data_IF_437612592190
#
_entry.id   IF_437612592190
#
_cell.length_a   1.000
_cell.length_b   1.000
_cell.length_c   1.000
_cell.angle_alpha   90.00
_cell.angle_beta   90.00
_cell.angle_gamma   90.00
#
_symmetry.space_group_name_H-M   'P 1'
#
loop_
_entity.id
_entity.type
_entity.pdbx_description
1 polymer ?
#
# COMPACT_ATOMS: atom_id res chain seq x y z
N UNK A 1 2.91 4.43 13.83
CA UNK A 1 3.97 4.63 15.05
C UNK A 1 5.41 5.27 15.00
N UNK A 2 5.83 4.94 13.95
CA UNK A 2 7.14 5.65 13.86
C UNK A 2 7.66 7.06 12.76
N UNK A 3 6.74 7.36 12.21
CA UNK A 3 6.68 8.47 11.21
C UNK A 3 6.69 10.17 12.40
N UNK A 4 6.10 9.56 13.00
CA UNK A 4 5.92 11.03 13.79
C UNK A 4 6.95 11.21 15.15
N UNK A 5 7.65 9.62 15.39
CA UNK A 5 8.41 10.02 16.38
C UNK A 5 9.88 10.56 15.69
N UNK A 6 9.52 9.99 14.45
CA UNK A 6 10.80 10.41 13.44
C UNK A 6 11.10 12.07 12.89
N UNK A 7 9.57 12.46 12.74
CA UNK A 7 9.47 14.18 13.07
C UNK A 7 9.98 14.68 13.99
N UNK A 8 9.47 14.35 15.49
CA UNK A 8 10.00 14.68 16.65
C UNK A 8 11.08 14.84 17.11
N UNK A 9 11.82 13.94 16.59
CA UNK A 9 13.31 13.64 16.60
C UNK A 9 14.28 14.46 15.79
N UNK A 10 13.50 15.08 15.05
CA UNK A 10 13.86 16.00 13.37
C UNK A 10 15.02 15.30 12.52
N UNK A 11 15.31 13.77 12.56
CA UNK A 11 15.38 12.97 11.60
C UNK A 11 14.76 12.76 10.30
N UNK A 12 15.52 13.33 9.11
CA UNK A 12 14.53 13.00 8.11
C UNK A 12 13.87 11.41 7.82
N UNK A 13 13.26 10.56 7.35
CA UNK A 13 12.77 9.21 7.21
C UNK A 13 14.00 9.00 5.97
N UNK A 14 14.12 7.74 6.16
CA UNK A 14 15.22 7.23 5.25
C UNK A 14 16.73 7.78 5.38
N UNK A 15 17.31 8.22 6.22
CA UNK A 15 18.92 8.84 6.17
C UNK A 15 19.42 7.08 6.62
N UNK A 16 18.61 6.28 6.60
CA UNK A 16 19.78 5.19 6.53
C UNK A 16 19.88 4.48 5.47
N UNK A 17 18.71 4.34 4.59
CA UNK A 17 18.75 4.20 3.20
C UNK A 17 20.01 4.74 2.17
N UNK A 18 19.63 6.55 2.49
CA UNK A 18 20.57 7.40 1.81
C UNK A 18 22.29 7.14 2.00
N UNK A 19 22.45 6.94 3.38
CA UNK A 19 23.89 6.10 4.22
C UNK A 19 23.82 5.56 3.60
N UNK A 20 23.65 4.10 3.58
CA UNK A 20 23.46 2.79 2.66
C UNK A 20 23.82 3.33 1.36
N UNK A 21 23.30 3.65 0.49
CA UNK A 21 23.54 4.24 -0.86
C UNK A 21 25.07 4.85 -1.01
N UNK A 22 25.28 5.76 -0.25
CA UNK A 22 26.39 6.80 -0.26
C UNK A 22 27.82 5.84 0.28
N UNK A 23 27.77 5.05 0.88
CA UNK A 23 28.86 4.22 1.64
C UNK A 23 28.96 2.70 0.47
N UNK A 24 27.85 2.57 -0.19
CA UNK A 24 27.95 1.43 -1.13
C UNK A 24 28.27 1.91 -2.36
N UNK A 25 28.42 3.37 -2.88
CA UNK A 25 28.93 4.29 -4.35
C UNK A 25 30.59 4.11 -3.94
N UNK A 26 31.43 3.89 -2.64
CA UNK A 26 32.55 3.65 -2.40
C UNK A 26 32.92 2.46 -2.21
N UNK A 27 32.15 1.17 -2.62
CA UNK A 27 32.86 0.50 -2.81
C UNK A 27 32.88 -0.31 -4.09
N UNK A 28 33.93 -1.05 -5.18
CA UNK A 28 34.44 -1.35 -6.10
C UNK A 28 33.27 -2.65 -6.14
N UNK A 29 32.90 -2.56 -7.65
CA UNK A 29 31.78 -3.69 -7.97
C UNK A 29 30.56 -3.81 -6.96
N UNK A 30 30.29 -2.95 -6.08
CA UNK A 30 28.77 -2.86 -4.89
C UNK A 30 28.17 -3.11 -5.93
N UNK A 31 27.09 -4.13 -5.49
CA UNK A 31 25.72 -4.30 -6.38
C UNK A 31 24.48 -3.80 -5.39
N UNK A 32 23.90 -2.70 -5.69
CA UNK A 32 22.94 -2.11 -4.88
C UNK A 32 21.24 -2.74 -5.84
N UNK A 33 20.92 -3.65 -4.58
CA UNK A 33 19.58 -4.00 -5.32
C UNK A 33 18.33 -3.38 -4.39
N UNK A 34 16.95 -2.87 -4.71
CA UNK A 34 15.76 -2.42 -4.33
C UNK A 34 15.13 -3.13 -3.71
N UNK A 35 15.01 -4.02 -1.93
CA UNK A 35 14.36 -4.90 -2.20
C UNK A 35 13.12 -4.65 -1.48
N UNK A 36 12.23 -3.74 -1.70
CA UNK A 36 11.44 -3.39 -1.02
C UNK A 36 9.78 -3.36 -2.30
N UNK A 37 8.97 -3.59 -2.15
CA UNK A 37 7.55 -3.58 -2.88
C UNK A 37 6.96 -1.96 -3.15
N UNK A 38 6.60 -2.22 -4.64
CA UNK A 38 6.30 -0.59 -4.94
C UNK A 38 5.42 -0.36 -4.20
N UNK A 39 5.46 0.63 -4.01
CA UNK A 39 4.38 1.28 -2.73
C UNK A 39 3.23 1.70 -3.01
N UNK A 40 2.89 2.04 -4.64
CA UNK A 40 1.65 2.18 -5.51
C UNK A 40 0.99 0.82 -5.34
N UNK A 41 1.68 -0.47 -5.46
CA UNK A 41 0.91 -2.28 -5.26
C UNK A 41 0.14 -2.01 -3.55
N UNK A 42 1.41 -1.85 -2.83
CA UNK A 42 1.22 -1.67 -1.09
C UNK A 42 -0.23 -0.60 -1.22
N UNK A 43 0.02 0.87 -1.23
CA UNK A 43 -1.75 1.44 -1.66
C UNK A 43 -2.56 1.09 -1.65
N UNK A 44 -3.06 0.19 -2.99
CA UNK A 44 -3.71 0.21 -3.63
C UNK A 44 -4.18 -1.56 -2.47
N UNK A 45 -3.30 -2.25 -2.53
CA UNK A 45 -3.73 -3.09 -1.52
C UNK A 45 -4.32 -2.71 -0.41
N UNK A 46 -3.60 -1.96 0.63
CA UNK A 46 -4.27 -1.34 1.71
C UNK A 46 -5.64 -1.11 1.32
N UNK A 47 -5.92 -0.47 0.60
CA UNK A 47 -7.44 0.70 0.22
C UNK A 47 -8.14 -0.61 -0.16
N UNK A 48 -7.96 -2.16 -1.33
CA UNK A 48 -8.35 -2.88 -1.17
C UNK A 48 -8.59 -3.87 0.36
N UNK A 49 -7.78 -4.06 1.39
CA UNK A 49 -8.30 -4.32 2.01
C UNK A 49 -9.05 -4.39 2.88
N UNK A 50 -9.72 -2.28 3.05
CA UNK A 50 -11.04 -2.24 3.63
C UNK A 50 -12.31 -2.78 3.42
N UNK A 51 -13.09 -2.77 4.41
CA UNK A 51 -14.12 -3.66 4.12
C UNK A 51 -15.04 -2.15 3.90
N UNK A 52 -16.41 -1.94 3.07
CA UNK A 52 -17.03 -0.98 3.34
C UNK A 52 -17.24 0.05 4.70
N UNK A 53 -17.30 -0.18 5.26
CA UNK A 53 -18.09 0.34 6.79
C UNK A 53 -16.36 1.11 6.98
N UNK A 54 -15.24 0.62 6.95
CA UNK A 54 -14.10 1.19 7.29
C UNK A 54 -13.63 1.95 6.21
N UNK A 55 -13.72 1.71 4.81
CA UNK A 55 -13.94 2.80 3.72
C UNK A 55 -14.73 3.83 3.69
N UNK A 56 -16.01 3.82 4.24
CA UNK A 56 -16.93 5.20 4.51
C UNK A 56 -15.76 6.00 5.83
N UNK A 57 -15.29 5.26 6.81
CA UNK A 57 -14.47 6.14 8.17
C UNK A 57 -13.62 6.75 7.50
N UNK A 58 -12.47 5.96 6.91
CA UNK A 58 -11.47 6.46 6.19
C UNK A 58 -11.72 7.31 5.13
N UNK A 59 -12.93 7.50 4.45
CA UNK A 59 -13.22 8.52 3.56
C UNK A 59 -13.50 9.93 4.63
N UNK A 60 -14.10 9.41 5.42
CA UNK A 60 -14.61 11.00 6.31
C UNK A 60 -13.45 11.28 7.23
N UNK A 61 -12.71 10.36 7.96
CA UNK A 61 -11.26 10.68 8.62
C UNK A 61 -10.56 11.55 6.99
N UNK A 62 -10.27 11.32 5.88
CA UNK A 62 -9.90 11.83 5.06
C UNK A 62 -10.96 13.43 4.46
N UNK A 63 -11.61 13.77 4.50
CA UNK A 63 -12.53 14.69 4.46
C UNK A 63 -12.55 16.04 5.80
N UNK A 64 -12.49 15.10 6.63
CA UNK A 64 -11.96 16.52 8.14
C UNK A 64 -10.52 16.21 8.36
N UNK A 65 -10.20 15.69 8.20
CA UNK A 65 -8.01 16.21 8.00
C UNK A 65 -7.76 16.75 7.33
N UNK A 66 -8.42 17.61 6.40
CA UNK A 66 -8.40 18.26 4.86
C UNK A 66 -8.58 19.84 4.69
N UNK A 67 -8.19 20.54 6.12
CA UNK A 67 -9.03 21.82 6.35
C UNK A 67 -8.04 22.85 6.23
N UNK A 68 -6.90 22.62 5.79
CA UNK A 68 -5.82 23.57 4.90
C UNK A 68 -4.87 23.34 3.66
N UNK A 69 -5.63 23.28 2.68
CA UNK A 69 -4.57 23.03 1.34
C UNK A 69 -5.03 24.50 0.29
N UNK A 70 -4.03 25.80 0.60
CA UNK A 70 -3.58 26.08 -0.40
C UNK A 70 -3.22 25.82 -1.88
N UNK A 71 -3.25 26.39 -3.19
CA UNK A 71 -3.47 25.98 -4.43
C UNK A 71 -2.20 25.71 -4.77
N UNK A 72 -1.50 27.00 -4.42
CA UNK A 72 0.31 27.22 -5.00
C UNK A 72 1.28 26.42 -4.92
N UNK A 73 0.85 24.93 -5.59
CA UNK A 73 2.73 24.22 -6.00
C UNK A 73 3.12 23.00 -5.04
N UNK A 74 1.78 21.69 -4.69
CA UNK A 74 2.60 20.71 -4.07
C UNK A 74 1.40 19.88 -4.70
N UNK A 75 0.89 19.34 -5.52
CA UNK A 75 -0.44 18.90 -6.22
C UNK A 75 -0.23 17.04 -6.14
N UNK A 76 0.75 16.28 -6.14
CA UNK A 76 0.45 15.08 -6.37
C UNK A 76 1.67 14.30 -5.50
N UNK A 77 2.66 14.54 -4.68
CA UNK A 77 3.15 14.04 -3.98
C UNK A 77 3.22 14.13 -2.75
N UNK A 78 2.02 15.36 -2.24
CA UNK A 78 1.37 15.56 -0.73
C UNK A 78 0.33 14.74 -0.92
N UNK A 79 -0.52 14.92 -1.91
CA UNK A 79 -1.47 13.73 -1.77
C UNK A 79 -1.57 12.45 -1.17
N UNK A 80 -0.53 11.94 -2.12
CA UNK A 80 -0.25 10.61 -1.69
C UNK A 80 0.66 10.29 -0.60
N UNK A 81 1.08 11.19 -0.08
CA UNK A 81 1.85 11.18 1.40
C UNK A 81 1.01 11.26 1.91
N UNK A 82 0.11 12.28 2.33
CA UNK A 82 -0.97 12.19 3.17
C UNK A 82 -1.68 11.30 3.17
N UNK A 83 -1.99 10.53 2.38
CA UNK A 83 -3.10 9.29 2.13
C UNK A 83 -1.81 8.39 2.42
N UNK A 84 -0.93 8.28 2.36
CA UNK A 84 -0.18 7.18 2.91
C UNK A 84 0.03 7.10 4.67
N UNK A 85 0.03 8.50 4.83
CA UNK A 85 0.25 9.20 6.50
C UNK A 85 -0.79 8.80 7.50
N UNK A 86 -1.95 8.66 6.58
CA UNK A 86 -3.30 8.62 7.00
C UNK A 86 -3.51 7.28 7.52
N UNK A 87 -3.28 6.46 6.38
CA UNK A 87 -3.46 4.79 6.36
C UNK A 87 -2.65 4.28 7.36
N UNK A 88 -1.36 5.15 7.60
CA UNK A 88 -0.54 3.94 8.26
C UNK A 88 -1.31 4.62 9.78
N UNK A 89 -1.48 5.64 10.29
CA UNK A 89 -1.74 5.87 11.41
C UNK A 89 -3.11 4.88 11.68
N UNK A 90 -4.77 4.62 10.76
CA UNK A 90 -5.35 3.66 10.91
C UNK A 90 -4.74 2.11 10.86
N UNK A 91 -3.67 1.98 10.61
CA UNK A 91 -3.38 0.79 10.46
C UNK A 91 -2.95 -0.31 11.93
N UNK A 92 -2.72 0.80 13.19
CA UNK A 92 -2.92 0.72 14.40
C UNK A 92 -4.72 0.06 14.95
N UNK A 93 -5.46 0.76 13.96
CA UNK A 93 -6.96 0.27 14.42
C UNK A 93 -7.60 -0.95 13.97
N UNK A 94 -7.38 -0.79 12.11
CA UNK A 94 -7.58 -1.79 11.08
C UNK A 94 -6.59 -2.85 11.55
N UNK A 95 -7.17 -4.39 11.52
CA UNK A 95 -5.96 -5.25 11.58
C UNK A 95 -5.61 -5.64 9.87
N UNK A 96 -6.39 -5.23 9.17
CA UNK A 96 -6.41 -5.51 7.37
C UNK A 96 -5.56 -4.57 6.97
N UNK A 97 -5.29 -3.43 7.66
CA UNK A 97 -4.05 -2.65 7.34
C UNK A 97 -2.99 -3.07 7.55
N UNK A 98 -2.93 -3.41 8.79
CA UNK A 98 -1.72 -4.21 9.72
C UNK A 98 -1.38 -4.79 9.28
N UNK A 99 -1.70 -6.08 8.23
CA UNK A 99 -1.39 -6.67 7.44
C UNK A 99 -0.64 -6.57 6.31
N UNK A 100 -1.42 -5.68 5.32
CA UNK A 100 -0.56 -5.67 4.20
C UNK A 100 0.81 -4.25 4.73
N UNK A 101 0.28 -3.14 5.42
CA UNK A 101 1.61 -2.56 5.74
C UNK A 101 2.80 -2.96 6.40
N UNK A 102 2.50 -4.10 7.56
CA UNK A 102 3.81 -4.92 8.11
C UNK A 102 4.18 -6.20 7.50
N UNK A 103 2.83 -7.10 7.97
CA UNK A 103 3.21 -8.59 7.17
C UNK A 103 3.33 -8.63 6.07
N UNK A 104 2.65 -8.73 5.20
CA UNK A 104 2.49 -8.96 3.86
C UNK A 104 4.19 -8.00 3.12
N UNK A 105 4.72 -6.80 4.01
CA UNK A 105 5.93 -6.11 3.87
C UNK A 105 6.94 -7.40 4.47
N UNK A 106 7.31 -7.17 5.01
CA UNK A 106 8.19 -7.96 5.85
C UNK A 106 8.20 -9.49 5.17
N UNK A 107 7.12 -10.24 4.91
CA UNK A 107 7.37 -11.40 4.04
C UNK A 107 8.06 -10.86 2.58
N UNK A 108 7.62 -9.69 1.74
CA UNK A 108 8.63 -9.30 0.74
C UNK A 108 9.85 -8.88 0.87
N UNK A 109 10.54 -8.36 1.96
CA UNK A 109 11.34 -8.08 2.18
C UNK A 109 12.18 -9.40 2.72
N UNK A 110 11.72 -10.14 3.18
CA UNK A 110 12.56 -11.50 3.63
C UNK A 110 13.42 -12.11 2.57
N UNK A 111 11.80 -12.21 1.65
CA UNK A 111 12.27 -12.42 0.42
C UNK A 111 13.18 -12.48 -0.96
N UNK A 112 13.09 -10.78 -0.81
CA UNK A 112 14.19 -9.97 -1.38
C UNK A 112 15.61 -10.61 -1.05
N UNK A 113 15.70 -10.27 0.42
CA UNK A 113 16.97 -10.91 1.08
C UNK A 113 17.49 -12.34 0.68
N UNK A 114 16.46 -12.84 1.11
CA UNK A 114 16.63 -14.73 0.15
C UNK A 114 17.21 -14.71 -1.10
N UNK A 115 16.66 -14.08 -1.87
CA UNK A 115 16.87 -14.11 -3.12
C UNK A 115 17.92 -13.23 -3.60
N UNK A 116 18.11 -12.26 -2.89
CA UNK A 116 19.85 -11.35 -2.96
C UNK A 116 20.81 -12.82 -2.36
N UNK A 117 20.74 -13.38 -1.36
CA UNK A 117 21.69 -14.55 -0.66
C UNK A 117 21.65 -15.33 -1.53
N UNK A 118 20.75 -16.43 -2.06
CA UNK A 118 20.83 -17.02 -2.69
C UNK A 118 21.31 -16.98 -4.38
N UNK A 119 21.90 -15.97 -4.61
CA UNK A 119 21.73 -15.68 -6.36
C UNK A 119 23.46 -15.95 -6.37
N UNK A 120 23.54 -17.28 -7.46
CA UNK A 120 24.88 -18.11 -8.07
C UNK A 120 25.60 -16.25 -8.07
N UNK A 121 27.10 -16.92 -7.77
CA UNK A 121 27.99 -15.89 -7.55
C UNK A 121 29.30 -17.16 -7.82
N UNK A 122 30.30 -16.44 -8.70
CA UNK A 122 31.44 -16.98 -8.67
C UNK A 122 32.80 -17.53 -7.45
N UNK A 123 32.37 -15.92 -6.76
CA UNK A 123 33.02 -15.95 -5.61
C UNK A 123 32.17 -15.56 -4.35
N UNK A 124 32.57 -16.11 -3.08
CA UNK A 124 31.87 -15.79 -1.89
C UNK A 124 31.70 -14.71 -1.70
N UNK A 125 30.64 -13.83 -1.24
CA UNK A 125 30.42 -12.38 -1.11
C UNK A 125 29.52 -11.74 0.12
N UNK A 126 29.68 -10.65 0.69
CA UNK A 126 29.02 -10.58 1.97
C UNK A 126 27.79 -9.97 1.35
N UNK A 127 27.01 -9.81 2.17
CA UNK A 127 25.68 -9.28 1.68
C UNK A 127 24.91 -8.38 3.01
N UNK A 128 25.05 -7.23 2.80
CA UNK A 128 24.56 -6.39 3.73
C UNK A 128 22.82 -5.48 3.86
N UNK A 129 21.71 -6.25 4.47
CA UNK A 129 20.43 -5.91 4.20
C UNK A 129 20.54 -4.73 5.02
N UNK A 130 19.88 -3.50 4.48
CA UNK A 130 19.52 -2.38 5.26
C UNK A 130 17.83 -2.21 5.12
N UNK A 131 17.57 -2.12 6.38
CA UNK A 131 15.72 -2.41 6.51
C UNK A 131 15.45 -1.06 7.76
N UNK A 132 14.18 -1.32 7.16
CA UNK A 132 13.90 0.09 8.52
C UNK A 132 13.30 -1.10 10.01
N UNK A 133 13.64 -0.41 11.24
CA UNK A 133 13.63 -0.97 12.76
C UNK A 133 12.39 -1.84 12.89
N UNK A 134 11.40 -1.12 12.33
CA UNK A 134 10.18 -2.28 12.40
C UNK A 134 9.85 -3.83 11.84
N UNK A 135 10.58 -3.77 10.79
CA UNK A 135 10.65 -5.28 9.64
C UNK A 135 11.27 -6.01 10.04
N UNK A 136 12.52 -5.66 11.48
CA UNK A 136 13.26 -6.47 11.46
C UNK A 136 12.85 -7.57 12.48
N UNK A 137 11.95 -7.50 12.83
CA UNK A 137 11.45 -8.62 13.75
C UNK A 137 10.49 -9.54 12.98
N UNK A 138 9.92 -9.16 12.28
CA UNK A 138 9.02 -10.13 10.86
C UNK A 138 9.85 -10.46 10.01
N UNK A 139 11.17 -10.44 9.16
CA UNK A 139 12.21 -10.59 8.56
C UNK A 139 12.73 -12.24 9.38
N UNK A 140 12.93 -11.68 10.29
CA UNK A 140 13.96 -12.80 11.44
C UNK A 140 12.58 -14.06 11.61
N UNK A 141 11.63 -13.11 11.57
CA UNK A 141 10.72 -14.19 12.13
C UNK A 141 9.96 -15.32 10.72
N UNK A 142 10.41 -14.79 9.68
CA UNK A 142 10.06 -15.17 8.27
C UNK A 142 10.85 -15.69 7.88
N UNK A 143 12.18 -15.78 8.24
CA UNK A 143 13.48 -16.20 7.41
C UNK A 143 13.55 -17.39 6.99
N UNK A 144 13.77 -18.22 5.69
CA UNK A 144 13.56 -19.80 5.63
C UNK A 144 12.24 -20.18 5.83
N UNK A 145 11.22 -19.60 5.59
CA UNK A 145 9.69 -19.70 5.70
C UNK A 145 9.20 -19.58 4.84
N UNK A 146 9.56 -18.48 4.04
CA UNK A 146 8.71 -17.90 2.90
C UNK A 146 9.81 -18.40 1.40
N UNK A 147 8.47 -19.08 0.39
CA UNK A 147 9.17 -19.68 -0.89
C UNK A 147 7.91 -18.52 -1.93
N UNK A 148 9.04 -19.04 -3.28
CA UNK A 148 8.87 -18.18 -4.15
C UNK A 148 7.03 -18.38 -4.28
N UNK A 149 6.80 -19.22 -3.97
CA UNK A 149 4.94 -18.71 -4.65
C UNK A 149 4.31 -17.90 -3.93
N UNK A 150 4.88 -18.12 -2.27
CA UNK A 150 3.92 -16.89 -1.57
C UNK A 150 4.22 -15.39 -2.16
N UNK A 151 5.16 -15.10 -3.51
CA UNK A 151 5.27 -13.39 -3.25
C UNK A 151 4.03 -12.87 -4.26
N UNK A 152 3.90 -14.01 -5.61
CA UNK A 152 3.55 -13.26 -6.84
C UNK A 152 1.44 -12.72 -5.74
N UNK A 153 1.00 -13.40 -5.10
CA UNK A 153 -0.17 -12.66 -4.41
C UNK A 153 0.37 -11.53 -4.14
N UNK A 154 1.60 -11.04 -2.98
CA UNK A 154 1.74 -10.01 -2.72
C UNK A 154 1.55 -8.84 -3.73
N UNK A 155 2.43 -9.13 -4.93
CA UNK A 155 2.27 -8.41 -5.94
C UNK A 155 0.90 -8.16 -6.35
N UNK A 156 0.06 -8.67 -6.65
CA UNK A 156 -1.42 -8.11 -7.57
C UNK A 156 -2.26 -7.61 -5.93
N UNK A 157 -3.59 -6.71 -6.90
CA UNK A 157 -4.46 -6.45 -5.84
C UNK A 157 -5.34 -7.20 -5.32
N UNK A 158 -5.73 -7.03 -3.90
CA UNK A 158 -6.86 -8.56 -4.16
C UNK A 158 -8.24 -8.18 -4.37
N UNK A 159 -9.05 -9.13 -4.76
CA UNK A 159 -10.42 -9.13 -6.00
C UNK A 159 -11.55 -7.84 -4.32
N UNK A 160 -12.21 -7.12 -4.37
CA UNK A 160 -12.92 -6.32 -3.78
C UNK A 160 -13.88 -7.13 -2.51
N UNK A 161 -14.67 -6.83 -1.46
CA UNK A 161 -14.68 -7.76 -0.32
C UNK A 161 -15.98 -8.16 -0.73
N UNK A 162 -16.28 -9.20 -0.42
CA UNK A 162 -18.27 -9.59 -1.41
C UNK A 162 -18.71 -8.71 -0.97
N UNK A 163 -18.92 -7.55 0.20
CA UNK A 163 -20.13 -6.87 0.93
C UNK A 163 -19.58 -5.55 -0.03
N UNK A 164 -18.27 -4.98 -0.85
CA UNK A 164 -18.32 -3.97 -1.81
C UNK A 164 -18.75 -4.68 -2.82
N UNK A 165 -18.62 -5.93 -3.44
CA UNK A 165 -19.37 -6.68 -4.40
C UNK A 165 -20.67 -6.65 -4.74
N UNK A 166 -21.10 -7.06 -3.65
CA UNK A 166 -22.51 -7.01 -3.41
C UNK A 166 -23.23 -5.33 -4.13
N UNK A 167 -22.66 -4.65 -3.11
CA UNK A 167 -23.00 -3.12 -2.73
C UNK A 167 -22.96 -2.26 -4.56
N UNK A 168 -21.49 -2.63 -5.23
CA UNK A 168 -21.30 -1.93 -6.07
C UNK A 168 -22.30 -2.45 -7.26
N UNK A 169 -22.80 -4.04 -7.58
CA UNK A 169 -24.14 -4.66 -7.79
C UNK A 169 -25.26 -3.87 -7.84
N UNK A 170 -25.90 -3.62 -6.69
CA UNK A 170 -27.23 -2.93 -6.27
C UNK A 170 -26.77 -1.63 -6.73
N UNK A 171 -26.21 -0.86 -6.91
CA UNK A 171 -25.84 0.30 -7.17
C UNK A 171 -25.49 0.12 -8.37
N UNK A 172 -25.30 -0.77 -9.27
CA UNK A 172 -25.43 -0.91 -11.14
C UNK A 172 -27.01 -0.79 -11.27
N UNK A 173 -27.79 -1.73 -10.38
CA UNK A 173 -28.89 -2.26 -10.83
C UNK A 173 -29.88 -1.28 -10.47
N UNK A 174 -30.12 -0.70 -9.36
CA UNK A 174 -30.61 0.75 -8.99
C UNK A 174 -30.55 1.85 -10.01
N UNK A 175 -29.30 1.95 -10.80
CA UNK A 175 -28.68 2.82 -11.72
C UNK A 175 -29.79 2.87 -12.73
N UNK A 176 -29.38 1.53 -13.72
CA UNK A 176 -30.33 0.99 -14.41
C UNK A 176 -31.63 0.83 -14.33
N UNK A 177 -32.40 0.25 -13.40
CA UNK A 177 -33.72 0.33 -12.83
C UNK A 177 -34.59 2.18 -13.04
N UNK A 178 -33.31 2.81 -12.27
CA UNK A 178 -33.80 4.27 -12.70
C UNK A 178 -34.12 4.80 -14.00
N UNK A 179 -32.73 4.34 -14.80
CA UNK A 179 -32.94 5.24 -16.47
C UNK A 179 -33.83 4.15 -17.02
N UNK A 180 -34.20 2.87 -16.73
CA UNK A 180 -35.68 1.96 -17.42
C UNK A 180 -36.56 2.82 -16.91
N UNK A 181 -37.19 3.43 -15.24
CA UNK A 181 -38.18 4.07 -15.06
C UNK A 181 -38.57 5.16 -15.47
N UNK A 182 -36.96 6.05 -16.17
CA UNK A 182 -36.92 7.41 -16.33
C UNK A 182 -37.48 7.49 -18.25
N UNK A 183 -36.89 6.48 -18.45
CA UNK A 183 -37.40 6.11 -20.58
C UNK A 183 -39.07 5.96 -20.53
N UNK A 184 -39.34 4.75 -19.44
CA UNK A 184 -40.70 4.48 -19.41
C UNK A 184 -41.61 5.86 -19.43
N UNK A 185 -40.99 6.46 -18.32
CA UNK A 185 -41.77 7.69 -17.83
C UNK A 185 -42.36 8.79 -19.16
N UNK A 186 -40.76 8.62 -19.53
CA UNK A 186 -40.76 10.07 -20.55
C UNK A 186 -40.88 9.50 -22.21
N UNK A 187 -41.27 8.15 -22.34
CA UNK A 187 -41.76 7.87 -23.06
C UNK A 187 -43.48 8.40 -23.72
N UNK A 188 -43.94 9.33 -24.31
CA UNK A 188 -45.19 9.87 -24.26
C UNK A 188 -46.04 8.52 -25.19
N UNK A 189 -47.30 8.86 -24.45
CA UNK A 189 -48.39 7.37 -24.38
C UNK A 189 -49.30 8.01 -25.64
N UNK A 190 -48.86 8.91 -26.45
CA UNK A 190 -49.31 9.58 -28.09
C UNK A 190 -48.80 7.95 -29.02
N UNK A 191 -48.26 7.03 -28.55
CA UNK A 191 -47.70 5.90 -29.56
C UNK A 191 -48.07 4.52 -29.24
N UNK A 192 -49.02 4.17 -27.87
CA UNK A 192 -49.61 2.97 -27.79
C UNK A 192 -51.30 2.95 -28.31
N UNK A 193 -51.64 1.57 -29.15
CA UNK A 193 -52.76 1.42 -29.98
C UNK A 193 -53.69 1.74 -29.05
#
# INVERSE_FOLDING_TARGET
MSAHITRELGMAPGGEFRRAMTEAKKIPNCIVQLGDRAIDITMHRAIASLSWGQTIRFIWHLLTSNQSISVEDVEKCKQKKMLEDMLEEMAEEFPALKRVFVVERDMYLCHSLQVAALQPRHEPCRIVGVVGIGHVAGIVEHWGKIQPQDIPPLLKVPPPSLSTRVIRTSVRVVFVGALLYAGYKLIPRRWLP
#
